data_IF_615387868694
#
_entry.id   IF_615387868694
#
_cell.length_a   1.000
_cell.length_b   1.000
_cell.length_c   1.000
_cell.angle_alpha   90.00
_cell.angle_beta   90.00
_cell.angle_gamma   90.00
#
_symmetry.space_group_name_H-M   'P 1'
#
loop_
_entity.id
_entity.type
_entity.pdbx_description
1 polymer ?
#
# COMPACT_ATOMS: atom_id res chain seq x y z
N UNK A 1 -4.92 -23.39 30.35
CA UNK A 1 -4.46 -24.19 28.76
C UNK A 1 -5.00 -23.25 28.09
N UNK A 2 -4.46 -22.57 27.08
CA UNK A 2 -4.05 -21.84 25.70
C UNK A 2 -4.40 -22.81 25.32
N UNK A 3 -5.46 -23.07 24.28
CA UNK A 3 -5.50 -23.85 23.09
C UNK A 3 -5.17 -22.88 22.02
N UNK A 4 -3.91 -23.28 21.47
CA UNK A 4 -3.34 -22.70 20.30
C UNK A 4 -4.26 -23.22 19.33
N UNK A 5 -5.93 -22.82 18.82
CA UNK A 5 -5.94 -23.29 17.95
C UNK A 5 -5.49 -22.39 16.64
N UNK A 6 -5.03 -23.98 15.67
CA UNK A 6 -4.20 -22.98 14.68
C UNK A 6 -5.27 -22.09 13.73
N UNK A 7 -4.77 -21.21 13.69
CA UNK A 7 -5.70 -20.19 12.95
C UNK A 7 -6.31 -20.54 11.40
N UNK A 8 -7.34 -20.48 10.76
CA UNK A 8 -8.07 -20.95 10.10
C UNK A 8 -7.30 -20.70 8.54
N UNK A 9 -7.24 -21.20 7.43
CA UNK A 9 -6.35 -21.11 6.49
C UNK A 9 -6.84 -19.45 5.88
N UNK A 10 -7.96 -19.28 5.60
CA UNK A 10 -8.66 -17.77 5.08
C UNK A 10 -8.08 -16.95 6.40
N UNK A 11 -7.80 -16.99 7.58
CA UNK A 11 -7.67 -16.24 8.53
C UNK A 11 -6.25 -15.87 8.66
N UNK A 12 -5.35 -16.76 8.47
CA UNK A 12 -3.46 -16.86 7.89
C UNK A 12 -3.77 -15.88 6.78
N UNK A 13 -3.99 -16.40 5.98
CA UNK A 13 -4.52 -15.93 4.29
C UNK A 13 -4.19 -14.55 4.36
N UNK A 14 -5.30 -13.99 5.10
CA UNK A 14 -5.45 -12.40 5.74
C UNK A 14 -4.80 -11.54 6.06
N UNK A 15 -3.91 -12.10 7.29
CA UNK A 15 -3.25 -11.73 7.85
C UNK A 15 -1.72 -11.64 6.90
N UNK A 16 -1.27 -12.73 6.01
CA UNK A 16 0.03 -12.93 5.36
C UNK A 16 -0.46 -11.42 3.70
N UNK A 17 -1.77 -11.16 3.40
CA UNK A 17 -1.66 -10.22 2.73
C UNK A 17 -1.60 -9.06 3.26
N UNK A 18 -2.17 -8.79 4.52
CA UNK A 18 -2.23 -7.77 5.38
C UNK A 18 -0.60 -7.12 5.54
N UNK A 19 0.36 -8.17 6.07
CA UNK A 19 1.89 -8.43 6.27
C UNK A 19 2.68 -7.49 4.86
N UNK A 20 1.90 -8.25 3.74
CA UNK A 20 2.47 -8.05 2.68
C UNK A 20 2.36 -6.25 2.37
N UNK A 21 1.24 -5.85 2.21
CA UNK A 21 0.99 -4.42 2.13
C UNK A 21 1.72 -3.62 3.10
N UNK A 22 1.73 -3.99 4.54
CA UNK A 22 2.71 -3.43 5.46
C UNK A 22 4.20 -3.14 5.42
N UNK A 23 4.86 -4.55 4.47
CA UNK A 23 5.77 -4.22 3.90
C UNK A 23 6.50 -3.71 3.02
N UNK A 24 5.34 -3.52 1.88
CA UNK A 24 5.47 -2.52 0.33
C UNK A 24 5.37 -1.12 1.43
N UNK A 25 4.44 -0.91 1.85
CA UNK A 25 4.56 0.33 2.01
C UNK A 25 5.68 0.94 3.08
N UNK A 26 6.15 -0.13 4.55
CA UNK A 26 7.32 0.20 5.23
C UNK A 26 8.47 0.69 3.88
N UNK A 27 8.53 0.00 3.44
CA UNK A 27 9.67 -0.05 2.34
C UNK A 27 9.65 1.30 1.35
N UNK A 28 8.54 1.27 1.22
CA UNK A 28 8.62 3.00 0.64
C UNK A 28 8.79 3.99 1.05
N UNK A 29 8.64 3.58 2.63
CA UNK A 29 9.16 4.84 3.44
C UNK A 29 10.53 4.92 3.59
N UNK A 30 11.16 4.06 3.62
CA UNK A 30 12.84 3.42 3.64
C UNK A 30 13.22 4.49 2.58
N UNK A 31 12.60 3.87 1.41
CA UNK A 31 13.18 4.56 0.44
C UNK A 31 13.06 6.07 0.33
N UNK A 32 12.00 6.72 0.73
CA UNK A 32 11.78 8.24 0.36
C UNK A 32 12.68 8.47 1.94
N UNK A 33 12.60 8.17 2.98
CA UNK A 33 13.44 9.28 3.90
C UNK A 33 15.22 8.56 4.43
N UNK A 34 15.08 7.46 3.62
CA UNK A 34 16.35 7.10 3.61
C UNK A 34 17.60 7.19 2.32
N UNK A 35 17.41 6.79 1.46
CA UNK A 35 17.51 7.38 -0.27
C UNK A 35 17.27 8.45 -0.59
N UNK A 36 16.45 9.14 -0.23
CA UNK A 36 15.59 10.38 0.09
C UNK A 36 15.38 10.95 -1.86
N UNK A 37 14.54 9.62 -2.18
CA UNK A 37 13.69 9.32 -3.18
C UNK A 37 12.46 10.04 -2.96
N UNK A 38 12.10 11.18 -3.26
CA UNK A 38 10.69 11.55 -3.24
C UNK A 38 9.98 11.23 -4.33
N UNK A 39 8.57 10.62 -4.00
CA UNK A 39 7.17 9.71 -4.07
C UNK A 39 7.01 10.66 -5.62
N UNK A 40 6.56 10.44 -6.77
CA UNK A 40 5.62 10.73 -7.78
C UNK A 40 4.47 10.91 -7.57
N UNK A 41 3.25 11.20 -8.52
CA UNK A 41 1.81 11.68 -7.89
C UNK A 41 1.14 10.37 -8.54
N UNK A 42 1.87 9.52 -9.00
CA UNK A 42 1.53 8.34 -9.64
C UNK A 42 1.67 7.31 -8.56
N UNK A 43 2.75 7.27 -8.32
CA UNK A 43 3.39 6.78 -7.09
C UNK A 43 2.36 7.24 -5.52
N UNK A 44 2.38 7.98 -5.22
CA UNK A 44 1.28 8.46 -4.39
C UNK A 44 -0.17 7.55 -4.38
N UNK A 45 -0.60 8.14 -5.73
CA UNK A 45 -2.01 7.06 -6.30
C UNK A 45 -1.91 5.42 -6.30
N UNK A 46 -0.50 4.93 -5.88
CA UNK A 46 -0.38 3.28 -6.17
C UNK A 46 -0.62 2.99 -4.67
N UNK A 47 0.06 3.74 -3.63
CA UNK A 47 -0.08 3.89 -2.31
C UNK A 47 -1.28 3.98 -1.51
N UNK A 48 -2.26 4.69 -2.50
CA UNK A 48 -3.70 4.72 -2.06
C UNK A 48 -4.31 3.13 -2.84
N UNK A 49 -3.99 2.78 -3.78
CA UNK A 49 -4.45 1.66 -3.59
C UNK A 49 -4.47 0.26 -2.78
N UNK A 50 -3.01 -0.04 -2.62
CA UNK A 50 -2.76 -0.79 -1.52
C UNK A 50 -2.85 -0.20 0.14
N UNK A 51 -3.08 1.00 0.36
CA UNK A 51 -4.09 1.42 1.69
C UNK A 51 -5.91 1.06 1.21
N UNK A 52 -6.09 1.27 0.34
CA UNK A 52 -7.65 0.46 0.31
C UNK A 52 -7.62 -0.88 0.28
N UNK A 53 -6.27 -1.74 -0.20
CA UNK A 53 -6.76 -3.24 -0.10
C UNK A 53 -6.04 -3.33 0.90
N UNK A 54 -5.51 -2.77 1.85
CA UNK A 54 -4.95 -3.31 3.30
C UNK A 54 -6.11 -2.65 4.35
N UNK A 55 -6.89 -1.83 4.11
CA UNK A 55 -8.07 -1.20 4.72
C UNK A 55 -9.36 -2.32 4.62
N UNK A 56 -9.50 -2.85 3.57
CA UNK A 56 -10.51 -4.02 3.55
C UNK A 56 -9.93 -5.47 3.84
N UNK A 57 -8.51 -5.59 4.03
CA UNK A 57 -8.09 -6.83 4.56
C UNK A 57 -8.69 -6.55 6.16
N UNK A 58 -8.16 -5.28 6.55
CA UNK A 58 -7.89 -5.05 8.06
C UNK A 58 -9.64 -5.05 8.41
N UNK A 59 -10.56 -5.15 8.01
CA UNK A 59 -11.93 -4.79 8.28
C UNK A 59 -12.52 -6.43 8.27
N UNK A 60 -11.76 -7.24 7.16
CA UNK A 60 -12.00 -9.13 7.38
C UNK A 60 -11.50 -9.63 8.32
N UNK A 61 -10.64 -9.38 8.85
CA UNK A 61 -9.80 -9.70 10.37
C UNK A 61 -10.92 -8.94 11.01
N UNK A 62 -11.38 -8.03 11.42
CA UNK A 62 -11.87 -7.42 12.68
C UNK A 62 -13.38 -7.94 12.53
N UNK A 63 -14.38 -7.98 11.32
CA UNK A 63 -15.34 -8.03 11.09
C UNK A 63 -15.99 -9.29 11.13
N UNK A 64 -15.04 -10.17 10.07
CA UNK A 64 -15.31 -11.57 9.33
C UNK A 64 -14.75 -11.51 7.95
N UNK A 65 -15.99 -12.52 7.15
CA UNK A 65 -14.85 -12.58 6.27
C UNK A 65 -16.38 -12.24 5.64
N UNK A 66 -16.39 -10.80 4.76
CA UNK A 66 -17.37 -10.61 4.29
C UNK A 66 -17.25 -10.23 2.78
N UNK A 67 -18.04 -10.50 1.88
CA UNK A 67 -17.79 -10.69 0.02
C UNK A 67 -17.95 -9.03 -0.43
N UNK A 68 -18.26 -8.01 0.49
CA UNK A 68 -18.00 -6.93 0.35
C UNK A 68 -16.76 -6.20 0.14
N UNK A 69 -16.13 -6.32 1.36
CA UNK A 69 -14.79 -6.10 1.67
C UNK A 69 -13.86 -6.33 0.88
N UNK A 70 -13.47 -7.69 0.34
CA UNK A 70 -13.16 -8.17 -1.11
C UNK A 70 -13.00 -7.16 -2.16
N UNK A 71 -14.73 -7.39 -2.57
CA UNK A 71 -14.65 -6.53 -3.29
C UNK A 71 -13.93 -5.08 -3.67
N UNK A 72 -14.18 -4.18 -2.28
CA UNK A 72 -13.60 -3.27 -2.00
C UNK A 72 -11.80 -3.09 -2.60
N UNK A 73 -11.24 -4.39 -2.16
CA UNK A 73 -9.62 -4.63 -1.96
C UNK A 73 -9.41 -5.15 -3.66
N UNK A 74 -10.30 -5.80 -3.68
CA UNK A 74 -10.00 -6.15 -5.58
C UNK A 74 -10.15 -4.63 -6.51
N UNK A 75 -11.16 -3.76 -5.95
CA UNK A 75 -11.70 -2.75 -6.95
C UNK A 75 -10.28 -1.19 -6.67
N UNK A 76 -9.93 -1.46 -5.28
CA UNK A 76 -8.41 -1.09 -4.89
C UNK A 76 -6.98 -1.58 -5.81
N UNK A 77 -7.23 -2.67 -6.00
CA UNK A 77 -6.04 -3.65 -6.55
C UNK A 77 -6.25 -3.41 -8.05
N UNK A 78 -7.07 -3.47 -8.67
CA UNK A 78 -7.86 -2.56 -10.05
C UNK A 78 -6.88 -1.53 -10.29
N UNK A 79 -7.67 -0.69 -9.47
CA UNK A 79 -7.17 0.92 -9.86
C UNK A 79 -5.79 1.18 -9.69
N UNK A 80 -5.25 0.33 -8.24
CA UNK A 80 -3.43 0.54 -8.00
C UNK A 80 -2.66 -0.04 -9.38
N UNK A 81 -3.22 -1.26 -10.45
CA UNK A 81 -2.84 -1.83 -11.26
C UNK A 81 -2.58 -1.36 -12.55
N UNK A 82 -4.16 -0.27 -12.85
CA UNK A 82 -4.05 0.68 -13.67
C UNK A 82 -2.89 1.73 -13.93
N UNK A 83 -2.96 2.07 -12.59
CA UNK A 83 -1.83 2.91 -11.95
C UNK A 83 -0.52 2.87 -12.43
N UNK A 84 0.38 1.94 -12.04
CA UNK A 84 1.31 0.99 -12.05
C UNK A 84 1.41 1.14 -13.66
N UNK A 85 0.72 0.46 -14.85
CA UNK A 85 0.75 -0.07 -15.65
C UNK A 85 0.65 1.37 -16.50
N UNK A 86 0.44 1.95 -15.82
CA UNK A 86 0.20 3.94 -16.67
C UNK A 86 1.33 3.97 -16.49
N UNK A 87 2.23 3.90 -15.71
CA UNK A 87 3.68 4.38 -15.28
C UNK A 87 4.63 3.42 -16.15
N UNK A 88 4.59 1.81 -16.37
CA UNK A 88 5.27 1.52 -17.16
C UNK A 88 5.27 1.59 -17.95
N UNK A 89 4.25 2.48 -18.81
CA UNK A 89 3.58 2.53 -20.40
C UNK A 89 4.30 3.95 -21.02
N UNK A 90 4.03 4.52 -19.40
CA UNK A 90 5.49 6.13 -19.90
C UNK A 90 7.03 5.75 -20.07
N UNK A 91 7.52 4.68 -19.26
CA UNK A 91 8.91 4.78 -18.97
C UNK A 91 9.74 3.13 -20.16
N UNK A 92 8.02 2.85 -21.25
CA UNK A 92 8.50 1.70 -21.96
C UNK A 92 9.71 2.05 -23.33
N UNK A 93 10.10 3.42 -23.44
CA UNK A 93 10.67 3.63 -24.69
C UNK A 93 12.37 3.49 -24.37
N UNK A 94 12.65 3.13 -25.61
CA UNK A 94 14.15 2.77 -25.27
C UNK A 94 15.18 3.62 -25.11
N UNK A 95 16.18 3.63 -23.96
CA UNK A 95 16.33 4.86 -23.82
C UNK A 95 16.32 5.50 -22.36
N UNK A 96 14.99 5.39 -21.83
CA UNK A 96 14.54 6.07 -20.62
C UNK A 96 15.04 4.97 -19.49
N UNK A 97 15.56 6.25 -18.32
CA UNK A 97 16.41 6.12 -17.07
C UNK A 97 15.52 5.65 -16.12
N UNK A 98 13.85 5.81 -16.26
CA UNK A 98 12.68 5.80 -15.75
C UNK A 98 12.37 6.77 -14.52
N UNK A 99 11.56 6.44 -13.24
CA UNK A 99 11.70 7.02 -12.64
C UNK A 99 11.90 6.40 -11.23
N UNK A 100 13.12 7.15 -10.82
CA UNK A 100 13.48 6.25 -9.14
C UNK A 100 14.11 5.14 -9.34
N UNK A 101 15.32 4.88 -8.48
CA UNK A 101 16.22 3.98 -8.43
C UNK A 101 15.59 2.81 -8.65
N UNK A 102 16.22 1.42 -9.31
CA UNK A 102 15.61 0.41 -9.95
C UNK A 102 15.96 -0.98 -8.45
N UNK A 103 15.41 -1.34 -7.52
CA UNK A 103 15.09 -2.40 -6.59
C UNK A 103 14.84 -3.55 -7.18
N UNK A 104 16.33 -4.26 -7.01
CA UNK A 104 16.31 -6.23 -7.38
C UNK A 104 16.21 -5.87 -9.20
N UNK A 105 16.31 -4.99 -9.74
CA UNK A 105 16.73 -4.94 -11.07
C UNK A 105 15.39 -4.44 -11.80
N UNK A 106 14.27 -3.98 -11.54
CA UNK A 106 13.31 -3.52 -11.13
C UNK A 106 12.52 -2.13 -10.85
N UNK A 107 12.11 -0.96 -11.89
CA UNK A 107 11.61 -0.04 -11.53
C UNK A 107 10.23 0.05 -10.03
N UNK A 108 10.09 0.56 -9.02
CA UNK A 108 8.94 0.48 -7.93
C UNK A 108 7.91 0.44 -8.53
N UNK A 109 7.40 1.17 -9.96
CA UNK A 109 6.12 1.03 -10.40
C UNK A 109 5.72 -0.30 -10.79
N UNK A 110 6.95 -1.15 -11.25
CA UNK A 110 6.77 -2.43 -11.58
C UNK A 110 6.47 -3.31 -10.84
N UNK A 111 7.16 -3.24 -9.40
CA UNK A 111 6.68 -4.13 -8.15
C UNK A 111 5.47 -3.84 -7.71
N UNK A 112 5.02 -2.44 -7.94
CA UNK A 112 3.58 -2.15 -7.79
C UNK A 112 2.49 -2.73 -8.51
N UNK A 113 3.05 -2.58 -9.52
CA UNK A 113 1.97 -3.65 -10.51
C UNK A 113 2.19 -5.38 -10.37
N UNK A 114 3.31 -5.75 -10.34
CA UNK A 114 3.27 -7.18 -9.52
C UNK A 114 2.99 -7.71 -8.14
N UNK A 115 3.21 -6.84 -7.05
CA UNK A 115 2.45 -6.66 -5.83
C UNK A 115 0.90 -6.59 -5.61
N UNK A 116 0.07 -5.65 -6.70
CA UNK A 116 -1.56 -5.35 -6.83
C UNK A 116 -1.94 -6.79 -7.51
N UNK A 117 -1.13 -7.03 -8.72
CA UNK A 117 -1.52 -8.60 -9.09
C UNK A 117 -1.23 -9.95 -8.23
N UNK A 118 -0.79 -9.58 -7.58
CA UNK A 118 -0.79 -10.93 -6.30
C UNK A 118 -1.45 -10.77 -5.11
N UNK A 119 -1.80 -9.57 -4.82
CA UNK A 119 -2.78 -9.13 -3.89
C UNK A 119 -4.39 -9.72 -4.17
N UNK A 120 -4.31 -9.29 -5.78
CA UNK A 120 -5.32 -9.45 -6.61
C UNK A 120 -5.81 -10.76 -6.35
N UNK A 121 -4.79 -11.86 -6.31
CA UNK A 121 -4.35 -13.59 -6.80
C UNK A 121 -5.04 -13.60 -5.49
N UNK A 122 -4.61 -13.47 -4.05
CA UNK A 122 -4.68 -13.34 -2.84
C UNK A 122 -6.17 -13.86 -2.53
N UNK A 123 -6.53 -12.49 -3.20
CA UNK A 123 -8.15 -11.95 -2.42
C UNK A 123 -9.09 -13.38 -3.52
N UNK A 124 -8.82 -13.56 -5.17
CA UNK A 124 -9.48 -14.42 -5.44
C UNK A 124 -9.53 -15.93 -4.84
N UNK A 125 -8.24 -16.18 -4.22
CA UNK A 125 -8.11 -17.57 -3.93
C UNK A 125 -8.47 -17.28 -2.57
N UNK A 126 -9.16 -16.60 -1.79
CA UNK A 126 -9.59 -16.37 -0.47
C UNK A 126 -11.11 -16.42 -0.20
N UNK A 127 -11.28 -15.90 -1.54
CA UNK A 127 -12.62 -16.20 -1.94
C UNK A 127 -13.56 -17.39 -2.24
N UNK A 128 -12.56 -18.31 -2.53
CA UNK A 128 -12.82 -19.40 -3.36
C UNK A 128 -12.67 -20.89 -2.12
N UNK A 129 -12.01 -20.19 -1.00
CA UNK A 129 -12.14 -21.10 0.22
C UNK A 129 -13.42 -20.72 1.13
N UNK A 130 -13.90 -22.23 1.22
CA UNK A 130 -15.09 -22.28 2.03
C UNK A 130 -15.71 -22.04 3.52
N UNK A 131 -13.97 -22.00 4.20
CA UNK A 131 -14.25 -21.40 5.32
C UNK A 131 -14.02 -19.98 5.37
N UNK A 132 -14.73 -19.18 6.11
CA UNK A 132 -15.01 -17.74 6.04
C UNK A 132 -14.88 -17.27 7.57
N UNK A 133 -13.87 -18.11 8.77
CA UNK A 133 -13.40 -17.54 9.62
C UNK A 133 -12.19 -16.96 10.12
N UNK A 134 -12.44 -15.62 9.06
CA UNK A 134 -11.13 -15.23 9.40
C UNK A 134 -11.08 -13.99 10.23
N UNK A 135 -11.76 -13.83 11.07
CA UNK A 135 -12.05 -12.90 12.54
C UNK A 135 -10.31 -13.33 13.81
N UNK A 136 -10.02 -12.21 13.63
CA UNK A 136 -8.89 -12.64 14.92
C UNK A 136 -8.97 -11.30 15.78
N UNK A 137 -8.84 -11.90 17.18
CA UNK A 137 -8.58 -10.55 18.07
C UNK A 137 -7.19 -10.96 18.60
N UNK A 138 -6.49 -11.88 18.21
CA UNK A 138 -5.30 -12.17 18.76
C UNK A 138 -4.04 -11.14 18.48
N UNK A 139 -3.03 -10.96 19.71
CA UNK A 139 -2.04 -9.88 19.73
C UNK A 139 -1.52 -9.57 18.41
N UNK A 140 -0.92 -10.50 17.83
CA UNK A 140 -0.48 -10.22 16.21
C UNK A 140 -1.42 -10.00 15.40
N UNK A 141 -2.69 -10.09 15.20
CA UNK A 141 -3.30 -9.41 14.26
C UNK A 141 -4.02 -8.15 14.59
N UNK A 142 -3.80 -7.87 16.13
CA UNK A 142 -3.91 -6.45 16.51
C UNK A 142 -2.96 -5.47 16.23
N UNK A 143 -1.50 -6.21 16.10
CA UNK A 143 -0.39 -5.63 16.23
C UNK A 143 -0.24 -4.66 14.48
N UNK A 144 -0.64 -5.98 13.86
CA UNK A 144 -0.42 -5.57 12.20
C UNK A 144 -1.78 -4.39 11.69
N UNK A 145 -2.97 -4.67 12.26
CA UNK A 145 -3.59 -3.59 12.07
C UNK A 145 -3.38 -2.33 12.89
N UNK A 146 -2.87 -2.60 14.06
CA UNK A 146 -2.00 -0.72 14.14
C UNK A 146 -1.04 -0.11 13.48
N UNK A 147 -0.36 -1.24 12.81
CA UNK A 147 1.01 -0.94 12.38
C UNK A 147 0.67 -0.02 10.88
N UNK A 148 -0.48 -0.74 10.51
CA UNK A 148 -1.01 -0.70 8.72
C UNK A 148 -1.39 0.41 9.08
N UNK A 149 -2.61 0.98 10.49
CA UNK A 149 -3.42 2.49 10.50
C UNK A 149 -2.13 3.39 10.53
N UNK A 150 -1.26 3.08 11.43
CA UNK A 150 0.39 4.21 11.58
C UNK A 150 0.76 4.39 10.03
N UNK A 151 0.86 3.62 9.71
CA UNK A 151 1.30 3.81 8.06
C UNK A 151 0.89 4.22 7.22
N UNK A 152 -1.02 3.86 6.96
CA UNK A 152 -1.85 5.23 6.57
C UNK A 152 -1.54 6.46 6.68
N UNK A 153 -1.20 6.71 8.58
CA UNK A 153 -1.88 8.24 8.57
C UNK A 153 -0.13 8.46 8.16
N UNK A 154 0.75 8.36 8.37
CA UNK A 154 2.01 8.37 7.86
C UNK A 154 1.98 9.17 6.24
N UNK A 155 1.53 8.16 5.29
CA UNK A 155 1.20 8.39 4.09
C UNK A 155 0.42 9.45 4.12
N UNK A 156 -0.29 9.71 4.38
CA UNK A 156 -1.58 11.16 4.62
C UNK A 156 -0.63 12.12 5.09
N UNK A 157 -0.20 12.16 6.16
CA UNK A 157 0.93 13.15 6.14
C UNK A 157 2.16 13.27 5.31
N UNK A 158 3.07 12.61 4.74
CA UNK A 158 3.58 12.26 4.41
C UNK A 158 3.07 13.21 2.90
N UNK A 159 2.53 12.76 2.14
CA UNK A 159 1.54 13.40 0.95
C UNK A 159 0.93 14.94 1.08
N UNK A 160 0.91 15.28 2.31
CA UNK A 160 0.23 16.65 2.40
C UNK A 160 1.58 16.98 2.58
N UNK A 161 2.41 17.31 3.52
CA UNK A 161 4.18 17.58 3.50
C UNK A 161 4.80 17.91 2.13
N UNK A 162 4.41 16.97 1.23
CA UNK A 162 4.91 16.80 -0.28
C UNK A 162 4.25 17.89 -0.92
N UNK A 163 2.75 17.74 -1.09
CA UNK A 163 2.21 17.99 -2.25
C UNK A 163 1.49 19.77 -1.54
N UNK A 164 1.41 19.70 -0.14
CA UNK A 164 0.21 20.87 0.47
C UNK A 164 -0.61 20.84 0.26
N UNK A 165 -2.11 21.73 0.36
CA UNK A 165 -3.43 21.20 -0.45
C UNK A 165 -3.61 21.41 -1.70
N UNK A 166 -1.94 21.48 -2.77
CA UNK A 166 -2.19 21.67 -4.36
C UNK A 166 -1.62 20.20 -5.19
N UNK A 167 -1.96 20.42 -6.33
CA UNK A 167 -1.19 19.16 -6.91
C UNK A 167 0.48 19.36 -6.86
N UNK A 168 0.15 17.97 -6.56
CA UNK A 168 2.06 17.29 -6.20
C UNK A 168 2.44 18.02 -7.98
N UNK A 169 4.19 18.34 -7.91
CA UNK A 169 5.02 17.86 -9.11
C UNK A 169 5.01 17.15 -9.60
N UNK A 170 4.77 16.83 -11.23
CA UNK A 170 5.53 15.34 -11.70
C UNK A 170 6.64 14.80 -11.13
N UNK A 171 7.77 15.86 -10.99
CA UNK A 171 9.06 14.87 -10.58
C UNK A 171 9.63 15.68 -9.26
N UNK A 172 9.04 15.90 -7.78
CA UNK A 172 9.25 16.64 -6.90
C UNK A 172 10.74 16.22 -6.56
N UNK A 173 11.32 17.73 -6.43
CA UNK A 173 12.73 17.44 -5.50
C UNK A 173 12.92 18.28 -4.40
N UNK A 174 11.47 18.60 -3.63
CA UNK A 174 11.60 18.59 -2.72
C UNK A 174 10.47 18.96 -1.96
N UNK A 175 9.92 19.25 -1.03
CA UNK A 175 8.68 18.86 0.02
C UNK A 175 8.00 20.51 -0.18
N UNK A 176 7.51 20.76 -1.31
CA UNK A 176 6.63 21.76 -1.50
C UNK A 176 5.78 22.15 0.03
N UNK A 177 4.58 21.96 0.05
CA UNK A 177 3.74 21.75 1.52
C UNK A 177 4.75 22.28 2.72
N UNK A 178 5.56 21.36 3.06
CA UNK A 178 6.16 21.65 3.99
C UNK A 178 7.12 23.09 3.77
N UNK A 179 7.69 23.50 2.52
CA UNK A 179 8.16 24.87 2.85
C UNK A 179 6.90 26.20 2.88
N UNK A 180 5.94 26.02 2.13
CA UNK A 180 5.00 26.27 2.07
C UNK A 180 4.13 26.51 3.28
N UNK A 181 4.19 25.89 4.42
CA UNK A 181 4.41 25.72 5.91
C UNK A 181 5.30 26.94 6.64
N UNK A 182 6.31 26.63 5.95
CA UNK A 182 7.26 26.78 6.68
C UNK A 182 7.16 28.75 6.64
N UNK A 183 7.18 28.98 5.68
CA UNK A 183 7.21 30.13 4.84
C UNK A 183 6.14 31.49 5.35
N UNK A 184 4.62 30.46 5.43
CA UNK A 184 3.65 30.83 6.10
C UNK A 184 3.93 31.61 7.87
N UNK A 185 4.41 30.49 8.42
CA UNK A 185 4.33 30.18 9.72
C UNK A 185 5.63 30.33 10.54
N UNK A 186 6.68 30.69 9.90
CA UNK A 186 7.88 31.48 10.11
C UNK A 186 8.65 31.01 11.25
N UNK A 187 8.96 29.23 10.71
CA UNK A 187 9.73 28.62 11.79
C UNK A 187 11.10 27.76 10.90
#
# INVERSE_FOLDING_TARGET
MSKHSFPSLAALGNQLCLLAIIGVLSYAFVDQFYFGELPCPLCLLQRVGFVVIGSAIALNIRCGAHSAHYGWGIFGGLVGMMVSLRQILLHIAPGDPGYGSPFLGLHFYTWGFIGALGLLGGQAILLMLPNREVRSRSWFANALILIFMLLVFANLLSTLLECGMGPCADNPIAYDGLIALRTRFGF
#
